data_IF_258685920645
#
_entry.id   IF_258685920645
#
_cell.length_a   1.000
_cell.length_b   1.000
_cell.length_c   1.000
_cell.angle_alpha   90.00
_cell.angle_beta   90.00
_cell.angle_gamma   90.00
#
_symmetry.space_group_name_H-M   'P 1'
#
loop_
_entity.id
_entity.type
_entity.pdbx_description
1 polymer ?
#
# COMPACT_ATOMS: atom_id res chain seq x y z
N UNK A 1 -0.35 11.52 -9.93
CA UNK A 1 0.11 11.86 -8.73
C UNK A 1 2.09 11.21 -9.04
N UNK A 2 3.30 11.38 -8.74
CA UNK A 2 4.32 11.37 -9.01
C UNK A 2 5.14 11.53 -7.50
N UNK A 3 6.27 10.70 -8.04
CA UNK A 3 7.78 11.64 -7.07
C UNK A 3 8.78 11.87 -8.24
N UNK A 4 9.24 13.26 -7.45
CA UNK A 4 9.60 14.07 -8.49
C UNK A 4 11.53 13.50 -8.67
N UNK A 5 12.24 13.21 -9.64
CA UNK A 5 13.18 13.06 -10.19
C UNK A 5 13.45 10.84 -9.50
N UNK A 6 12.60 10.30 -9.51
CA UNK A 6 12.40 9.18 -9.57
C UNK A 6 11.97 8.08 -10.54
N UNK A 7 11.98 7.07 -10.48
CA UNK A 7 11.63 6.52 -12.46
C UNK A 7 10.98 5.25 -11.36
N UNK A 8 9.20 5.18 -12.06
CA UNK A 8 8.86 3.95 -11.61
C UNK A 8 8.84 2.46 -12.52
N UNK A 9 8.80 1.83 -11.78
CA UNK A 9 8.87 0.12 -12.24
C UNK A 9 7.48 0.03 -13.23
N UNK A 10 6.26 0.24 -12.91
CA UNK A 10 4.94 0.46 -13.41
C UNK A 10 4.29 1.47 -12.67
N UNK A 11 3.23 2.06 -13.46
CA UNK A 11 2.24 3.05 -13.35
C UNK A 11 0.80 2.10 -12.99
N UNK A 12 0.18 2.19 -11.89
CA UNK A 12 -1.39 1.84 -12.47
C UNK A 12 -2.11 3.47 -13.18
N UNK A 13 -2.06 3.36 -14.15
CA UNK A 13 -2.84 4.22 -15.22
C UNK A 13 -4.41 4.36 -14.80
N UNK A 14 -4.49 5.01 -13.85
CA UNK A 14 -5.94 4.62 -12.92
C UNK A 14 -6.13 6.57 -12.94
N UNK A 15 -6.45 7.09 -14.21
CA UNK A 15 -6.52 8.33 -14.35
C UNK A 15 -7.30 9.26 -13.51
N UNK A 16 -7.48 9.83 -12.42
CA UNK A 16 -8.04 10.61 -10.98
C UNK A 16 -8.19 9.32 -10.60
N UNK A 17 -7.60 9.71 -9.45
CA UNK A 17 -7.71 8.87 -7.79
C UNK A 17 -9.23 8.40 -7.90
N UNK A 18 -9.27 7.04 -7.42
CA UNK A 18 -10.20 6.68 -7.67
C UNK A 18 -11.84 6.91 -7.02
N UNK A 19 -12.33 8.19 -7.62
CA UNK A 19 -14.03 7.82 -7.59
C UNK A 19 -14.49 7.12 -8.87
N UNK A 20 -15.16 6.15 -8.55
CA UNK A 20 -16.15 5.43 -8.94
C UNK A 20 -15.80 5.42 -10.54
N UNK A 21 -14.97 4.51 -11.00
CA UNK A 21 -14.76 3.80 -12.06
C UNK A 21 -15.70 2.97 -12.54
N UNK A 22 -16.74 3.58 -13.67
CA UNK A 22 -18.07 2.78 -14.07
C UNK A 22 -17.61 1.56 -14.87
N UNK A 23 -16.15 1.45 -15.62
CA UNK A 23 -15.58 -0.10 -15.37
C UNK A 23 -15.88 -1.30 -14.73
N UNK A 24 -15.39 -0.58 -13.57
CA UNK A 24 -15.20 -1.46 -12.22
C UNK A 24 -16.58 -1.62 -11.76
N UNK A 25 -17.89 -0.96 -12.23
CA UNK A 25 -19.27 -1.36 -11.29
C UNK A 25 -19.56 -2.06 -12.54
N UNK A 26 -19.31 -2.10 -13.61
CA UNK A 26 -19.93 -2.88 -14.97
C UNK A 26 -19.44 -4.72 -14.65
N UNK A 27 -18.28 -4.31 -14.00
CA UNK A 27 -17.75 -5.88 -13.88
C UNK A 27 -18.31 -6.64 -13.24
N UNK A 28 -19.36 -5.92 -12.31
CA UNK A 28 -19.54 -6.80 -10.97
C UNK A 28 -21.11 -6.37 -10.83
N UNK A 29 -22.02 -6.26 -11.22
CA UNK A 29 -23.20 -5.82 -11.16
C UNK A 29 -23.57 -5.24 -10.37
N UNK A 30 -22.88 -3.88 -9.71
CA UNK A 30 -22.48 -3.36 -8.44
C UNK A 30 -23.17 -1.65 -8.85
N UNK A 31 -23.88 -1.42 -8.24
CA UNK A 31 -25.06 -0.44 -8.56
C UNK A 31 -23.66 1.00 -8.63
N UNK A 32 -23.90 1.74 -9.28
CA UNK A 32 -23.22 3.12 -9.99
C UNK A 32 -23.23 4.09 -9.03
N UNK A 33 -24.21 3.52 -7.84
CA UNK A 33 -24.28 4.38 -6.93
C UNK A 33 -23.46 4.64 -5.41
N UNK A 34 -22.80 3.55 -5.82
CA UNK A 34 -22.07 2.74 -4.32
C UNK A 34 -21.17 3.67 -3.61
N UNK A 35 -21.28 4.96 -3.15
CA UNK A 35 -20.67 5.68 -2.51
C UNK A 35 -19.08 5.17 -1.58
N UNK A 36 -19.17 3.85 -1.19
CA UNK A 36 -18.25 3.05 -0.64
C UNK A 36 -17.10 2.22 -1.25
N UNK A 37 -16.99 2.96 -2.44
CA UNK A 37 -16.04 2.00 -3.02
C UNK A 37 -14.70 3.12 -3.52
N UNK A 38 -14.80 4.14 -2.91
CA UNK A 38 -13.64 4.97 -2.88
C UNK A 38 -12.58 4.15 -1.80
N UNK A 39 -11.35 3.83 -2.03
CA UNK A 39 -10.46 3.67 -1.30
C UNK A 39 -10.10 1.58 -0.74
N UNK A 40 -9.91 1.66 -2.25
CA UNK A 40 -9.40 0.12 -2.55
C UNK A 40 -8.14 -0.27 -1.67
N UNK A 41 -7.43 1.15 -1.51
CA UNK A 41 -5.59 1.27 -1.73
C UNK A 41 -5.49 0.01 -0.44
N UNK A 42 -5.98 -0.07 0.39
CA UNK A 42 -5.11 -1.27 1.55
C UNK A 42 -4.65 -2.57 0.58
N UNK A 43 -6.49 -3.17 0.42
CA UNK A 43 -6.42 -4.07 -0.31
C UNK A 43 -5.67 -4.29 -1.22
N UNK A 44 -5.44 -3.47 -2.25
CA UNK A 44 -4.02 -3.24 -2.94
C UNK A 44 -2.33 -3.28 -2.90
N UNK A 45 -2.30 -2.73 -1.65
CA UNK A 45 -1.07 -2.70 -0.55
C UNK A 45 -0.91 -4.22 0.05
N UNK A 46 -1.98 -4.67 0.02
CA UNK A 46 -1.75 -6.15 1.06
C UNK A 46 -1.67 -7.23 0.18
N UNK A 47 -2.21 -7.53 -1.16
CA UNK A 47 -1.78 -8.13 -2.22
C UNK A 47 -0.05 -7.77 -2.67
N UNK A 48 0.02 -6.57 -2.93
CA UNK A 48 1.21 -6.57 -3.21
C UNK A 48 2.83 -7.16 -2.41
N UNK A 49 2.18 -6.74 -1.14
CA UNK A 49 3.22 -7.63 0.04
C UNK A 49 3.45 -9.21 -0.11
N UNK A 50 2.28 -9.13 0.26
CA UNK A 50 1.64 -11.23 -0.13
C UNK A 50 2.67 -12.02 -1.04
N UNK A 51 2.38 -11.25 -2.19
CA UNK A 51 3.03 -11.31 -3.52
C UNK A 51 4.41 -11.66 -3.30
N UNK A 52 5.24 -10.31 -2.71
CA UNK A 52 6.53 -9.84 -2.38
C UNK A 52 6.92 -11.17 -1.50
N UNK A 53 6.20 -11.44 -1.00
CA UNK A 53 6.76 -12.53 -0.01
C UNK A 53 6.69 -14.19 -0.31
N UNK A 54 5.81 -14.43 -1.37
CA UNK A 54 6.21 -15.58 -1.72
C UNK A 54 6.56 -15.66 -3.51
N UNK A 55 6.51 -14.81 -3.98
CA UNK A 55 7.04 -14.69 -5.33
C UNK A 55 8.22 -14.04 -5.53
N UNK A 56 9.57 -14.41 -4.94
CA UNK A 56 10.45 -13.45 -4.70
C UNK A 56 11.70 -12.46 -6.38
N UNK A 57 11.12 -13.77 -7.28
CA UNK A 57 11.36 -13.46 -8.92
C UNK A 57 10.23 -13.04 -9.95
N UNK A 58 8.97 -12.59 -8.97
CA UNK A 58 8.38 -11.86 -9.77
C UNK A 58 8.74 -10.88 -10.38
N UNK A 59 8.47 -10.38 -11.81
CA UNK A 59 8.67 -9.46 -12.33
C UNK A 59 8.02 -8.49 -11.54
N UNK A 60 8.19 -7.25 -11.89
CA UNK A 60 7.02 -5.79 -12.10
C UNK A 60 5.55 -5.71 -13.23
N UNK A 61 6.07 -6.11 -14.02
CA UNK A 61 4.57 -6.59 -15.24
C UNK A 61 4.32 -7.27 -14.50
N UNK A 62 4.51 -8.84 -13.73
CA UNK A 62 3.58 -9.65 -13.25
C UNK A 62 2.97 -9.48 -11.78
N UNK A 63 3.45 -8.45 -10.73
CA UNK A 63 3.07 -7.86 -10.06
C UNK A 63 1.76 -6.82 -10.60
N UNK A 64 2.11 -5.91 -11.56
CA UNK A 64 1.02 -5.42 -11.88
C UNK A 64 -0.05 -6.21 -12.48
N UNK A 65 -0.05 -7.34 -13.74
CA UNK A 65 -1.60 -8.00 -13.95
C UNK A 65 -1.64 -8.44 -12.76
N UNK A 66 -0.78 -8.92 -11.76
CA UNK A 66 -1.97 -9.28 -10.41
C UNK A 66 -2.64 -8.57 -10.01
N UNK A 67 -2.49 -7.47 -9.71
CA UNK A 67 -3.21 -6.26 -9.23
C UNK A 67 -4.51 -5.93 -9.97
N UNK A 68 -4.30 -6.07 -11.23
CA UNK A 68 -5.62 -5.42 -12.59
C UNK A 68 -6.05 -6.38 -12.48
N UNK A 69 -5.86 -7.86 -12.59
CA UNK A 69 -5.91 -9.19 -13.20
C UNK A 69 -7.46 -9.17 -11.84
N UNK A 70 -8.71 -9.75 -12.82
CA UNK A 70 -9.97 -9.64 -11.71
C UNK A 70 -9.99 -10.51 -10.65
N UNK A 71 -9.03 -11.44 -10.70
CA UNK A 71 -8.99 -12.07 -8.83
C UNK A 71 -8.19 -11.11 -8.01
N UNK A 72 -7.08 -10.39 -8.71
CA UNK A 72 -6.74 -9.58 -7.43
C UNK A 72 -7.35 -8.63 -7.17
N UNK A 73 -7.89 -7.90 -8.04
CA UNK A 73 -8.71 -6.91 -8.12
C UNK A 73 -9.88 -7.12 -7.43
N UNK A 74 -10.97 -8.02 -7.30
CA UNK A 74 -12.34 -8.57 -6.50
C UNK A 74 -11.35 -8.72 -5.11
N UNK A 75 -10.28 -8.92 -4.81
CA UNK A 75 -9.35 -9.32 -3.63
C UNK A 75 -9.29 -7.94 -2.90
N UNK A 76 -9.02 -6.71 -3.79
CA UNK A 76 -8.70 -5.82 -2.94
C UNK A 76 -10.05 -4.98 -2.48
N UNK A 77 -10.95 -5.05 -3.15
CA UNK A 77 -12.59 -4.43 -2.60
C UNK A 77 -12.73 -5.20 -1.29
N UNK A 78 -12.90 -6.59 -1.72
CA UNK A 78 -13.31 -7.36 -0.32
C UNK A 78 -12.91 -7.07 0.83
N UNK A 79 -11.26 -7.10 0.52
CA UNK A 79 -10.21 -6.86 1.96
C UNK A 79 -10.57 -5.76 2.43
N UNK A 80 -10.78 -4.72 1.62
CA UNK A 80 -10.76 -2.82 2.34
C UNK A 80 -12.27 -3.34 3.26
N UNK A 81 -13.54 -3.59 2.38
CA UNK A 81 -14.63 -4.31 3.37
C UNK A 81 -14.68 -4.89 5.09
N UNK A 82 -13.58 -5.59 4.72
CA UNK A 82 -13.62 -6.59 5.79
C UNK A 82 -12.39 -5.57 7.39
N UNK A 83 -11.99 -4.61 6.68
CA UNK A 83 -10.65 -4.12 7.49
C UNK A 83 -10.99 -3.01 8.53
N UNK A 84 -13.00 -2.58 8.54
CA UNK A 84 -13.62 -1.90 9.22
C UNK A 84 -13.98 -3.04 10.37
N UNK A 85 -13.71 -4.39 10.45
CA UNK A 85 -14.60 -5.00 11.35
C UNK A 85 -14.27 -5.71 12.60
N UNK A 86 -12.56 -6.07 12.90
CA UNK A 86 -11.93 -6.99 13.75
C UNK A 86 -10.55 -6.32 13.83
N UNK A 87 -10.60 -5.86 15.34
CA UNK A 87 -9.44 -5.67 16.05
C UNK A 87 -9.33 -6.73 17.23
N UNK A 88 -8.06 -7.66 16.67
CA UNK A 88 -8.07 -8.77 17.49
C UNK A 88 -8.28 -10.57 17.12
N UNK A 89 -8.77 -10.55 16.31
CA UNK A 89 -8.34 -11.75 15.75
C UNK A 89 -7.36 -12.31 14.83
N UNK A 90 -7.60 -13.60 14.30
CA UNK A 90 -6.93 -14.69 13.05
C UNK A 90 -7.54 -14.17 12.00
N UNK A 91 -6.59 -12.77 11.64
CA UNK A 91 -7.02 -12.33 9.75
C UNK A 91 -7.15 -13.47 9.11
N UNK A 92 -6.27 -14.80 8.99
CA UNK A 92 -6.04 -15.91 8.25
C UNK A 92 -7.38 -16.65 8.14
N UNK A 93 -7.96 -17.10 9.56
CA UNK A 93 -9.29 -17.22 9.71
C UNK A 93 -10.39 -16.83 9.14
N UNK A 94 -10.68 -15.11 9.67
CA UNK A 94 -11.35 -14.49 9.02
C UNK A 94 -11.59 -14.62 7.18
N UNK A 95 -10.67 -14.33 6.88
CA UNK A 95 -10.99 -14.08 5.80
C UNK A 95 -10.95 -15.67 4.44
N UNK A 96 -10.43 -16.62 5.49
CA UNK A 96 -10.79 -17.91 4.81
C UNK A 96 -12.19 -18.30 5.09
N UNK A 97 -12.99 -18.18 6.23
CA UNK A 97 -14.58 -17.60 6.00
C UNK A 97 -15.15 -17.04 5.18
N UNK A 98 -14.44 -15.94 5.05
CA UNK A 98 -15.71 -14.74 4.35
C UNK A 98 -15.23 -15.21 3.08
N UNK A 99 -13.96 -16.24 2.67
CA UNK A 99 -13.65 -15.69 1.01
C UNK A 99 -13.05 -17.02 0.41
N UNK A 100 -12.71 -17.79 1.29
CA UNK A 100 -11.98 -19.20 1.18
C UNK A 100 -10.27 -19.58 1.06
N UNK A 101 -10.04 -20.51 0.79
CA UNK A 101 -8.07 -20.23 1.07
C UNK A 101 -7.78 -19.74 -0.18
N UNK A 102 -8.47 -19.36 -1.36
CA UNK A 102 -7.99 -18.67 -2.46
C UNK A 102 -7.11 -16.84 -1.78
N UNK A 103 -8.35 -16.81 -0.88
CA UNK A 103 -8.07 -15.40 -0.99
C UNK A 103 -7.79 -15.24 0.64
N UNK A 104 -8.14 -15.98 2.04
CA UNK A 104 -6.60 -16.45 3.20
C UNK A 104 -5.32 -16.44 2.62
N UNK A 105 -4.92 -16.79 1.65
CA UNK A 105 -3.32 -16.53 0.67
C UNK A 105 -2.94 -15.67 1.10
N UNK A 106 -3.65 -14.43 0.69
CA UNK A 106 -3.29 -13.13 0.80
C UNK A 106 -3.30 -12.11 2.54
N UNK A 107 -3.63 -12.98 3.43
CA UNK A 107 -4.09 -12.33 4.90
C UNK A 107 -2.30 -11.68 5.62
N UNK A 108 -2.46 -10.59 6.24
CA UNK A 108 -1.05 -10.24 6.88
C UNK A 108 -1.34 -10.01 8.12
N UNK A 109 -0.40 -10.48 9.00
CA UNK A 109 -0.43 -9.59 10.28
C UNK A 109 0.77 -8.44 10.77
N UNK A 110 0.14 -7.84 11.29
CA UNK A 110 1.01 -6.38 11.93
C UNK A 110 2.11 -7.50 13.28
N UNK A 111 3.24 -6.68 12.79
CA UNK A 111 4.37 -7.45 13.61
C UNK A 111 3.80 -6.24 14.93
N UNK A 112 4.11 -7.42 16.26
CA UNK A 112 3.33 -6.18 17.34
C UNK A 112 5.03 -5.44 17.85
N UNK A 113 4.30 -4.12 18.24
CA UNK A 113 5.66 -2.95 18.52
C UNK A 113 6.36 -2.66 17.50
N UNK A 114 6.11 -2.85 16.13
CA UNK A 114 6.68 -2.15 14.81
C UNK A 114 5.94 -1.13 14.34
N UNK A 115 4.89 -0.68 14.80
CA UNK A 115 4.73 0.80 14.80
C UNK A 115 5.20 2.30 14.70
N UNK A 116 5.30 2.54 13.72
CA UNK A 116 5.78 3.85 14.28
C UNK A 116 4.70 4.88 14.09
N UNK A 117 4.29 5.76 14.25
CA UNK A 117 3.30 7.14 14.30
C UNK A 117 3.88 8.28 14.02
N UNK A 118 4.02 9.25 13.39
CA UNK A 118 4.55 10.65 12.76
C UNK A 118 3.17 11.22 12.63
N UNK A 119 2.88 12.21 13.81
CA UNK A 119 1.86 13.52 13.68
C UNK A 119 2.68 14.62 12.81
N UNK A 120 1.87 14.11 11.29
CA UNK A 120 2.49 15.72 10.41
C UNK A 120 2.32 16.83 10.62
N UNK A 121 1.26 17.29 11.15
CA UNK A 121 0.61 18.77 11.77
C UNK A 121 1.77 18.81 12.56
N UNK A 122 2.60 18.51 13.29
CA UNK A 122 3.25 19.03 14.57
C UNK A 122 4.72 19.42 13.59
N UNK A 123 4.79 19.03 12.35
CA UNK A 123 6.54 19.64 11.15
C UNK A 123 7.36 18.86 11.47
N UNK A 124 6.99 17.94 12.27
CA UNK A 124 8.40 16.46 11.90
C UNK A 124 8.83 15.76 10.53
N UNK A 125 9.72 15.58 10.51
CA UNK A 125 10.79 14.76 9.45
C UNK A 125 9.89 13.76 9.35
N UNK A 126 8.77 13.29 8.84
CA UNK A 126 7.90 11.50 8.56
C UNK A 126 9.10 10.69 8.04
N UNK A 127 9.59 11.72 6.84
CA UNK A 127 11.04 10.29 6.59
C UNK A 127 11.79 9.80 7.23
N UNK A 128 12.21 10.61 8.27
CA UNK A 128 13.66 10.55 8.37
C UNK A 128 12.96 9.82 9.96
N UNK A 129 11.91 9.75 10.44
CA UNK A 129 11.18 8.95 11.31
C UNK A 129 10.75 7.58 11.38
N UNK A 130 10.06 7.33 9.61
CA UNK A 130 9.62 5.97 9.23
C UNK A 130 11.11 5.26 8.81
N UNK A 131 12.14 5.94 8.37
CA UNK A 131 13.07 5.23 7.98
C UNK A 131 13.49 4.06 8.59
N UNK A 132 14.41 4.73 9.86
CA UNK A 132 14.74 3.59 10.47
C UNK A 132 14.29 2.06 10.33
N UNK A 133 12.49 2.02 10.19
CA UNK A 133 11.36 1.00 10.42
C UNK A 133 11.72 0.24 9.06
N UNK A 134 11.79 1.07 8.06
CA UNK A 134 11.38 0.55 6.95
C UNK A 134 12.60 0.21 5.77
N UNK A 135 14.03 0.54 6.39
CA UNK A 135 14.74 -0.05 5.62
C UNK A 135 16.09 -0.99 5.89
N UNK A 136 15.47 -1.95 6.96
CA UNK A 136 16.07 -3.01 6.99
C UNK A 136 15.87 -4.03 6.39
N UNK A 137 17.00 -5.34 6.26
CA UNK A 137 16.51 -6.30 5.27
C UNK A 137 15.36 -7.14 5.50
N UNK A 138 14.87 -7.42 4.75
CA UNK A 138 13.94 -7.99 4.63
C UNK A 138 12.37 -7.58 4.71
N UNK A 139 12.29 -6.18 5.37
CA UNK A 139 11.08 -5.33 6.03
C UNK A 139 10.25 -5.35 5.22
N UNK A 140 8.56 -5.43 5.27
CA UNK A 140 7.93 -5.33 4.32
C UNK A 140 7.23 -4.69 5.47
N UNK A 141 6.32 -3.45 5.01
CA UNK A 141 5.90 -2.53 5.51
C UNK A 141 4.69 -2.33 4.90
N UNK A 142 3.12 -1.83 5.79
CA UNK A 142 2.35 -0.86 5.09
C UNK A 142 2.52 0.09 5.58
N UNK A 143 2.04 1.53 5.00
CA UNK A 143 1.59 2.76 5.55
C UNK A 143 0.13 3.04 5.43
N UNK A 144 -0.44 3.86 7.15
CA UNK A 144 -1.85 4.21 6.60
C UNK A 144 -0.93 6.31 6.93
N UNK A 145 -1.87 6.73 5.78
CA UNK A 145 -1.69 8.35 5.81
C UNK A 145 -2.69 8.84 5.54
N UNK A 146 -3.08 9.40 6.90
CA UNK A 146 -3.72 10.81 7.07
C UNK A 146 -3.83 12.05 5.94
N UNK A 147 -5.17 12.12 5.10
CA UNK A 147 -5.90 13.10 4.34
C UNK A 147 -5.97 14.00 4.83
N UNK A 148 -6.09 15.33 4.29
CA UNK A 148 -7.43 16.37 4.59
C UNK A 148 -7.49 16.31 2.59
N UNK A 149 -9.20 16.43 2.05
CA UNK A 149 -9.80 16.29 0.70
C UNK A 149 -10.69 17.77 1.55
N UNK A 150 -11.02 18.40 -0.04
CA UNK A 150 -12.06 19.24 -0.26
C UNK A 150 -13.42 18.46 0.21
N UNK A 151 -13.67 17.12 -0.05
CA UNK A 151 -14.86 16.89 0.46
C UNK A 151 -14.58 15.80 1.80
N UNK A 152 -13.42 16.12 2.86
CA UNK A 152 -13.06 15.94 4.26
C UNK A 152 -11.92 14.98 4.47
N UNK A 153 -11.93 15.08 5.73
CA UNK A 153 -10.98 13.21 6.22
C UNK A 153 -11.33 12.39 5.35
N UNK A 154 -9.93 12.03 4.99
CA UNK A 154 -9.43 10.63 4.29
C UNK A 154 -8.61 10.08 4.68
N UNK A 155 -8.30 8.66 4.88
CA UNK A 155 -7.52 7.89 4.62
C UNK A 155 -6.55 7.07 3.46
N UNK A 156 -5.38 6.62 3.05
CA UNK A 156 -4.88 5.90 2.25
C UNK A 156 -3.95 5.00 2.63
N UNK A 157 -3.62 3.97 2.18
CA UNK A 157 -2.35 2.30 2.49
C UNK A 157 -1.80 2.61 0.92
N UNK A 158 -0.22 2.34 1.69
CA UNK A 158 0.68 1.94 0.14
C UNK A 158 1.48 1.18 0.90
N UNK A 159 2.29 0.56 0.54
CA UNK A 159 3.20 -0.36 0.85
C UNK A 159 4.86 -0.66 0.22
N UNK A 160 5.45 -1.04 1.31
CA UNK A 160 6.96 -1.20 1.16
C UNK A 160 7.75 -2.37 1.11
N UNK A 161 8.50 -2.53 0.78
CA UNK A 161 9.60 -4.09 0.74
C UNK A 161 11.07 -3.28 0.78
N UNK A 162 11.99 -3.41 1.97
CA UNK A 162 13.42 -3.50 1.51
C UNK A 162 14.36 -4.48 1.37
N UNK A 163 15.09 -4.97 0.51
CA UNK A 163 15.29 -5.76 -0.21
C UNK A 163 16.79 -6.42 1.22
N UNK A 164 17.27 -7.82 1.05
CA UNK A 164 18.51 -7.91 1.67
C UNK A 164 19.48 -8.02 0.63
N UNK A 165 19.61 -8.05 -0.20
CA UNK A 165 20.65 -8.28 -1.75
C UNK A 165 21.11 -9.42 -2.00
N UNK A 166 22.48 -9.63 -2.69
CA UNK A 166 22.73 -10.67 -2.69
C UNK A 166 23.92 -10.64 -1.87
N UNK A 167 24.06 -11.15 -0.88
CA UNK A 167 25.42 -10.77 0.04
C UNK A 167 25.13 -9.54 0.93
N UNK A 168 24.27 -8.96 0.96
CA UNK A 168 24.35 -7.32 1.05
C UNK A 168 24.34 -6.63 0.08
N UNK A 169 24.95 -6.98 -0.99
CA UNK A 169 24.92 -5.92 -2.33
C UNK A 169 24.05 -5.56 -3.03
N UNK A 170 24.00 -4.99 -3.58
CA UNK A 170 22.59 -4.27 -4.60
C UNK A 170 20.84 -4.13 -3.71
N UNK A 171 21.36 -3.64 -2.70
CA UNK A 171 20.20 -3.46 -1.92
C UNK A 171 18.64 -2.38 -2.68
N UNK A 172 17.92 -2.47 -2.50
CA UNK A 172 16.71 -1.61 -2.77
C UNK A 172 15.67 -1.40 -2.23
N UNK A 173 15.02 -0.07 -1.85
CA UNK A 173 13.68 -0.14 -1.29
C UNK A 173 12.85 -0.19 -2.24
N UNK A 174 11.62 -0.79 -1.86
CA UNK A 174 10.44 -1.17 -3.20
C UNK A 174 9.31 -0.06 -1.99
N UNK A 175 8.49 0.99 -3.09
CA UNK A 175 7.36 1.12 -2.68
C UNK A 175 6.68 1.20 -3.17
N UNK A 176 4.71 0.87 -3.34
CA UNK A 176 3.76 0.45 -3.60
C UNK A 176 2.82 1.49 -3.68
N UNK A 177 2.34 2.44 -4.24
CA UNK A 177 1.30 3.19 -3.93
C UNK A 177 0.47 3.15 -4.89
N UNK A 178 -1.16 2.72 -4.69
CA UNK A 178 -2.37 2.20 -5.69
C UNK A 178 -2.19 3.39 -6.63
N UNK A 179 -2.15 4.86 -5.75
CA UNK A 179 -2.62 5.93 -6.62
C UNK A 179 -0.91 6.22 -7.66
N UNK A 180 0.28 6.13 -7.51
CA UNK A 180 1.34 6.41 -8.31
C UNK A 180 1.83 4.84 -8.87
N UNK A 181 1.85 4.09 -8.50
CA UNK A 181 2.12 2.81 -8.88
C UNK A 181 3.29 2.27 -7.94
N UNK A 182 4.18 1.61 -8.51
CA UNK A 182 5.35 1.00 -8.11
C UNK A 182 6.53 1.51 -8.54
N UNK A 183 7.62 1.96 -7.40
CA UNK A 183 8.76 2.75 -7.56
C UNK A 183 9.92 0.99 -7.20
N UNK A 184 11.01 1.35 -7.77
CA UNK A 184 12.53 0.74 -7.46
C UNK A 184 13.44 1.68 -6.89
N UNK A 185 13.85 1.68 -5.87
CA UNK A 185 14.56 2.80 -5.54
C UNK A 185 16.10 1.94 -4.84
N UNK A 186 17.42 2.60 -5.31
CA UNK A 186 18.61 2.20 -4.33
C UNK A 186 18.26 2.39 -2.79
N UNK A 187 18.47 1.79 -1.86
CA UNK A 187 18.39 1.58 -0.72
C UNK A 187 18.94 2.63 -0.26
N UNK A 188 20.00 3.41 -0.54
CA UNK A 188 21.09 4.11 -0.53
C UNK A 188 20.13 5.48 -0.59
N UNK A 189 19.01 5.86 -1.08
CA UNK A 189 18.15 6.87 -1.27
C UNK A 189 17.09 6.89 -1.34
N UNK A 190 16.36 5.80 -0.05
CA UNK A 190 15.34 5.74 0.27
C UNK A 190 14.66 6.63 1.20
N UNK A 191 15.53 7.25 1.75
CA UNK A 191 15.09 8.00 3.07
C UNK A 191 14.98 9.57 2.12
N UNK A 192 15.49 9.83 1.18
CA UNK A 192 15.18 11.12 -0.15
C UNK A 192 14.03 10.72 -0.78
N UNK A 193 13.86 9.56 -1.14
CA UNK A 193 12.44 8.85 -1.79
C UNK A 193 11.39 9.70 -0.73
N UNK A 194 11.35 9.30 0.36
CA UNK A 194 10.21 8.78 1.00
C UNK A 194 9.63 10.77 1.42
N UNK A 195 11.33 11.37 1.42
CA UNK A 195 10.32 12.83 1.84
C UNK A 195 10.15 13.33 0.78
N UNK A 196 10.08 13.28 -0.38
CA UNK A 196 9.93 13.66 -1.61
C UNK A 196 8.44 12.56 -2.11
N UNK A 197 8.63 11.63 -1.63
CA UNK A 197 7.24 11.14 -1.97
C UNK A 197 6.07 11.76 -0.79
N UNK A 198 6.15 12.26 0.43
CA UNK A 198 5.25 13.37 1.41
C UNK A 198 5.17 14.53 0.20
N UNK A 199 6.09 15.10 0.21
CA UNK A 199 5.47 16.23 -0.61
C UNK A 199 4.73 15.86 -1.50
N UNK A 200 4.94 14.81 -2.62
CA UNK A 200 4.03 14.60 -3.55
C UNK A 200 2.80 14.27 -3.22
N UNK A 201 2.27 13.74 -1.91
CA UNK A 201 1.04 13.87 -1.12
C UNK A 201 0.53 15.33 -0.49
N UNK A 202 1.27 16.18 -0.27
CA UNK A 202 1.36 17.52 0.13
C UNK A 202 1.07 18.88 -0.51
N UNK A 203 1.42 18.40 -1.84
CA UNK A 203 1.23 19.30 -2.99
C UNK A 203 -0.40 18.41 -3.74
N UNK A 204 -0.65 17.34 -3.80
CA UNK A 204 -1.65 16.78 -4.24
C UNK A 204 -3.12 16.90 -3.20
N UNK A 205 -2.88 17.19 -2.15
CA UNK A 205 -4.18 17.12 -1.26
C UNK A 205 -3.99 18.44 -0.20
N UNK A 206 -5.37 18.75 0.38
CA UNK A 206 -5.35 20.23 1.00
C UNK A 206 -4.57 19.78 2.23
N UNK A 207 -4.03 18.53 3.11
CA UNK A 207 -2.99 18.78 4.05
C UNK A 207 -2.75 17.11 3.48
N UNK A 208 -1.72 16.37 4.82
CA UNK A 208 -1.41 15.33 5.30
C UNK A 208 -1.47 15.65 6.90
N UNK A 209 -1.90 14.88 7.41
CA UNK A 209 -2.38 15.20 8.74
C UNK A 209 -1.86 13.84 9.91
N UNK A 210 -1.52 12.78 9.20
CA UNK A 210 -0.65 11.90 9.85
C UNK A 210 0.21 10.68 8.87
N UNK A 211 1.50 10.15 9.31
CA UNK A 211 2.02 9.02 8.68
C UNK A 211 2.11 7.80 9.75
N UNK A 212 1.43 6.72 9.39
CA UNK A 212 2.11 5.23 10.24
C UNK A 212 2.28 4.43 8.88
N UNK A 213 3.33 4.01 9.80
CA UNK A 213 3.90 2.68 9.35
C UNK A 213 4.23 1.63 10.14
N UNK A 214 3.96 0.25 9.80
CA UNK A 214 4.02 -0.75 10.56
C UNK A 214 4.72 -2.49 9.44
N UNK A 215 5.21 -2.74 10.50
CA UNK A 215 5.71 -3.94 9.79
C UNK A 215 4.87 -5.17 9.50
N UNK A 216 4.59 -6.23 8.78
CA UNK A 216 3.64 -7.22 8.78
C UNK A 216 4.53 -8.32 8.57
N UNK A 217 3.88 -9.42 8.27
CA UNK A 217 4.10 -10.59 8.01
C UNK A 217 2.68 -11.90 7.58
N UNK A 218 3.41 -12.75 7.12
CA UNK A 218 2.05 -13.53 6.81
C UNK A 218 1.92 -14.13 8.01
N UNK A 219 0.33 -14.26 7.76
CA UNK A 219 -1.03 -14.58 9.04
C UNK A 219 -1.08 -15.34 8.65
#
# INVERSE_FOLDING_TARGET
MQVDGYKKTFSMDQGQVLGNDQTFQALYNAPLTDGKREGICSGLSMIWLARRMMFHDESAEQRYQALFTGAGFRWGGKTQDGMGGVVGSNWAEYFQSMHGDQLAVYALRIIAKSVVNCDHTSGAGDASAIWPTVKHSGAYCLYNIGLTTASGPAAHMVASYASGGTLGLNRHFYLFDPNMGEYRISLSDGESFLAKWVEAYEAAFSGVTYFSAFEVERG
#
